data_IF_085948415502
#
_entry.id   IF_085948415502
#
_cell.length_a   1.000
_cell.length_b   1.000
_cell.length_c   1.000
_cell.angle_alpha   90.00
_cell.angle_beta   90.00
_cell.angle_gamma   90.00
#
_symmetry.space_group_name_H-M   'P 1'
#
loop_
_entity.id
_entity.type
_entity.pdbx_description
1 polymer ?
#
# COMPACT_ATOMS: atom_id res chain seq x y z
N UNK A 1 15.66 4.60 10.82
CA UNK A 1 14.16 4.92 9.56
C UNK A 1 14.74 6.10 9.35
N UNK A 2 14.85 6.82 8.16
CA UNK A 2 15.24 7.79 6.97
C UNK A 2 14.01 8.38 6.19
N UNK A 3 13.44 8.86 6.17
CA UNK A 3 12.07 9.69 5.51
C UNK A 3 12.76 10.79 4.67
N UNK A 4 11.51 10.67 3.59
CA UNK A 4 11.60 11.80 3.01
C UNK A 4 10.05 12.01 3.04
N UNK A 5 9.69 13.34 2.75
CA UNK A 5 8.47 14.13 2.49
C UNK A 5 8.58 14.14 0.99
N UNK A 6 7.24 13.75 0.51
CA UNK A 6 7.16 13.23 -0.82
C UNK A 6 6.11 14.09 -1.27
N UNK A 7 5.17 14.73 -0.37
CA UNK A 7 3.95 15.22 -0.82
C UNK A 7 4.21 17.10 -1.28
N UNK A 8 3.44 17.62 -2.08
CA UNK A 8 3.44 18.43 -3.46
C UNK A 8 2.90 19.64 -2.68
N UNK A 9 3.39 19.49 -1.11
CA UNK A 9 2.85 20.71 -0.35
C UNK A 9 3.75 21.01 0.87
N UNK A 10 3.96 22.09 0.37
CA UNK A 10 5.57 23.18 0.85
C UNK A 10 4.88 23.29 2.50
N UNK A 11 5.91 22.09 2.78
CA UNK A 11 5.73 22.37 4.72
C UNK A 11 7.20 20.97 5.29
N UNK A 12 7.82 21.39 5.80
CA UNK A 12 8.52 21.04 6.89
C UNK A 12 7.68 20.06 8.09
N UNK A 13 6.28 19.92 7.99
CA UNK A 13 5.94 19.40 9.17
C UNK A 13 5.70 17.91 9.07
N UNK A 14 5.22 17.37 7.79
CA UNK A 14 4.90 16.02 7.83
C UNK A 14 6.22 14.95 8.62
N UNK A 15 7.71 15.00 8.06
CA UNK A 15 8.33 14.56 8.69
C UNK A 15 8.41 14.57 10.04
N UNK A 16 8.22 15.68 10.91
CA UNK A 16 8.41 16.57 11.90
C UNK A 16 8.03 15.36 13.36
N UNK A 17 6.84 14.91 13.49
CA UNK A 17 6.36 14.06 14.49
C UNK A 17 7.69 12.31 14.17
N UNK A 18 7.91 12.12 12.92
CA UNK A 18 8.88 10.87 13.02
C UNK A 18 10.45 11.34 13.44
N UNK A 19 10.97 12.40 12.90
CA UNK A 19 12.12 13.06 13.44
C UNK A 19 12.08 13.19 14.93
N UNK A 20 10.93 13.47 16.16
CA UNK A 20 10.71 13.66 17.07
C UNK A 20 10.60 12.28 17.51
N UNK A 21 10.35 11.36 16.97
CA UNK A 21 10.47 9.98 17.42
C UNK A 21 11.95 9.04 17.01
N UNK A 22 13.21 9.68 16.36
CA UNK A 22 14.40 9.49 16.04
C UNK A 22 14.48 9.20 14.58
N UNK A 23 14.06 9.51 14.22
CA UNK A 23 13.78 9.16 12.16
C UNK A 23 14.98 10.66 12.00
N UNK A 24 15.61 10.13 10.63
CA UNK A 24 16.72 11.14 10.21
C UNK A 24 15.98 11.52 8.58
N UNK A 25 15.60 12.88 8.65
CA UNK A 25 14.87 13.09 7.52
C UNK A 25 16.36 13.48 6.46
N UNK A 26 15.75 12.80 5.26
CA UNK A 26 16.44 13.31 3.87
C UNK A 26 15.89 14.14 3.21
N UNK A 27 16.93 15.22 2.24
CA UNK A 27 16.54 16.13 1.15
C UNK A 27 15.78 15.93 0.16
N UNK A 28 16.12 14.46 -0.33
CA UNK A 28 15.84 13.61 -1.65
C UNK A 28 15.56 12.59 -1.61
N UNK A 29 15.11 11.65 -2.12
CA UNK A 29 14.88 10.42 -2.24
C UNK A 29 16.22 9.41 -2.15
N UNK A 30 17.03 10.19 -3.16
CA UNK A 30 18.93 9.73 -3.31
C UNK A 30 19.37 9.42 -1.81
N UNK A 31 19.27 10.83 -1.39
CA UNK A 31 19.46 10.93 0.24
C UNK A 31 19.34 9.66 1.17
N UNK A 32 18.18 9.29 0.76
CA UNK A 32 17.10 7.84 1.65
C UNK A 32 18.16 6.86 1.15
N UNK A 33 17.85 6.72 -0.23
CA UNK A 33 18.56 5.05 -0.37
C UNK A 33 19.99 5.46 -0.83
N UNK A 34 20.37 6.53 -0.51
CA UNK A 34 22.12 6.43 -0.30
C UNK A 34 22.72 5.88 1.38
N UNK A 35 21.72 5.95 1.91
CA UNK A 35 21.70 6.00 3.80
C UNK A 35 21.31 4.35 4.64
N UNK A 36 20.28 4.43 3.52
CA UNK A 36 19.74 2.91 3.88
C UNK A 36 20.22 1.72 2.96
N UNK A 37 19.71 0.54 3.58
CA UNK A 37 20.10 -0.86 3.13
C UNK A 37 18.67 -0.89 2.23
N UNK A 38 17.58 -1.08 3.26
CA UNK A 38 16.32 -1.02 2.32
C UNK A 38 15.44 0.25 2.55
N UNK A 39 14.75 0.34 1.72
CA UNK A 39 13.90 1.39 1.56
C UNK A 39 12.17 0.87 0.95
N UNK A 40 11.61 1.69 2.01
CA UNK A 40 10.44 1.49 1.73
C UNK A 40 9.33 2.69 1.15
N UNK A 41 8.93 2.60 -0.04
CA UNK A 41 7.84 3.76 -0.69
C UNK A 41 6.71 3.32 -0.68
N UNK A 42 5.09 4.66 -0.30
CA UNK A 42 4.83 4.58 0.37
C UNK A 42 3.50 5.95 -0.32
N UNK A 43 3.37 6.04 -1.22
CA UNK A 43 3.07 7.31 -1.93
C UNK A 43 1.48 7.55 -2.82
N UNK A 44 1.22 8.32 -2.99
CA UNK A 44 -0.31 9.10 -3.69
C UNK A 44 -0.78 8.20 -4.85
N UNK A 45 -0.01 7.99 -5.58
CA UNK A 45 -0.32 7.82 -7.04
C UNK A 45 0.37 6.81 -7.66
N UNK A 46 0.36 6.09 -8.81
CA UNK A 46 1.87 6.01 -9.73
C UNK A 46 2.58 6.63 -10.57
N UNK A 47 2.02 7.95 -10.88
CA UNK A 47 2.78 8.88 -11.44
C UNK A 47 3.91 9.73 -10.66
N UNK A 48 3.36 9.36 -9.21
CA UNK A 48 4.16 10.42 -8.35
C UNK A 48 5.21 9.39 -8.16
N UNK A 49 5.15 7.69 -7.86
CA UNK A 49 5.49 6.78 -7.86
C UNK A 49 7.11 6.65 -8.92
N UNK A 50 6.55 7.11 -10.23
CA UNK A 50 7.48 7.23 -11.30
C UNK A 50 8.88 8.19 -10.76
N UNK A 51 8.38 9.14 -10.93
CA UNK A 51 9.02 10.77 -10.78
C UNK A 51 9.67 10.02 -9.28
N UNK A 52 9.22 9.70 -8.36
CA UNK A 52 10.18 9.09 -6.76
C UNK A 52 11.42 8.35 -7.30
N UNK A 53 11.34 7.49 -8.22
CA UNK A 53 12.38 6.86 -9.13
C UNK A 53 12.88 7.16 -10.32
N UNK A 54 12.28 7.53 -11.17
CA UNK A 54 12.98 8.01 -12.39
C UNK A 54 13.02 9.88 -12.41
N UNK A 55 12.84 10.36 -11.56
CA UNK A 55 13.22 11.99 -11.38
C UNK A 55 14.16 12.54 -10.88
N UNK A 56 14.87 13.76 -10.96
CA UNK A 56 16.09 14.04 -10.58
C UNK A 56 16.12 13.93 -9.46
N UNK A 57 17.36 13.00 -8.75
CA UNK A 57 17.65 13.51 -7.27
C UNK A 57 16.73 12.30 -6.90
N UNK A 58 16.12 11.12 -7.95
CA UNK A 58 15.61 10.19 -7.47
C UNK A 58 16.27 8.53 -6.97
N UNK A 59 15.32 7.94 -6.91
CA UNK A 59 16.04 6.35 -6.54
C UNK A 59 17.25 5.75 -7.54
N UNK A 60 16.89 5.93 -8.80
CA UNK A 60 17.91 5.46 -9.54
C UNK A 60 19.21 6.02 -9.42
N UNK A 61 19.07 7.75 -9.03
CA UNK A 61 20.53 8.02 -8.67
C UNK A 61 21.65 7.48 -7.39
N UNK A 62 21.12 6.72 -6.94
CA UNK A 62 22.07 6.05 -5.54
C UNK A 62 21.69 4.61 -5.20
N UNK A 63 20.55 4.02 -6.38
CA UNK A 63 20.30 2.63 -5.86
C UNK A 63 21.34 1.67 -6.62
N UNK A 64 22.29 1.12 -5.74
CA UNK A 64 23.34 -0.20 -6.37
C UNK A 64 23.78 -0.77 -5.24
N UNK A 65 24.90 -1.64 -5.49
CA UNK A 65 25.43 -2.22 -4.18
C UNK A 65 24.34 -3.40 -3.63
N UNK A 66 23.34 -4.06 -4.42
CA UNK A 66 21.96 -4.87 -3.35
C UNK A 66 21.38 -4.33 -2.55
N UNK A 67 21.36 -2.61 -2.63
CA UNK A 67 20.32 -2.08 -1.97
C UNK A 67 18.82 -2.57 -2.03
N UNK A 68 18.14 -2.52 -1.06
CA UNK A 68 16.87 -2.90 -1.33
C UNK A 68 15.60 -1.67 -1.46
N UNK A 69 14.53 -1.99 -2.41
CA UNK A 69 13.73 -0.51 -2.68
C UNK A 69 12.22 -1.91 -2.47
N UNK A 70 11.21 -1.11 -1.54
CA UNK A 70 10.06 -1.88 -1.70
C UNK A 70 9.01 -0.88 -2.07
N UNK A 71 8.22 -1.31 -2.64
CA UNK A 71 7.25 -0.33 -3.59
C UNK A 71 5.83 -0.72 -2.65
N UNK A 72 5.26 0.05 -2.12
CA UNK A 72 3.98 -0.24 -1.24
C UNK A 72 2.77 0.57 -1.73
N UNK A 73 3.18 1.90 -2.64
CA UNK A 73 2.30 2.51 -3.77
C UNK A 73 1.55 1.33 -3.85
N UNK A 74 -0.05 2.02 -4.02
CA UNK A 74 -1.14 1.01 -4.91
C UNK A 74 -0.76 1.31 -6.56
N UNK A 75 -0.06 0.65 -7.35
CA UNK A 75 0.32 1.02 -8.78
C UNK A 75 -0.58 -0.50 -9.58
N UNK A 76 -0.45 -0.41 -10.85
CA UNK A 76 -0.87 -1.33 -11.51
C UNK A 76 0.54 -2.38 -12.05
N UNK A 77 0.36 -3.80 -12.26
CA UNK A 77 1.40 -4.37 -12.60
C UNK A 77 2.64 -3.80 -13.61
N UNK A 78 2.08 -3.26 -14.61
CA UNK A 78 3.36 -3.08 -15.63
C UNK A 78 4.05 -1.46 -15.06
N UNK A 79 3.67 -0.54 -14.48
CA UNK A 79 4.13 0.24 -13.56
C UNK A 79 5.12 -0.29 -12.61
N UNK A 80 4.64 -1.81 -11.56
CA UNK A 80 5.46 -1.97 -10.78
C UNK A 80 6.98 -2.88 -11.20
N UNK A 81 6.77 -3.29 -12.66
CA UNK A 81 7.50 -4.39 -13.10
C UNK A 81 8.73 -3.27 -14.12
N UNK A 82 7.93 -2.05 -14.47
CA UNK A 82 8.53 -1.24 -15.03
C UNK A 82 9.89 -0.44 -13.97
N UNK A 83 9.58 -0.14 -13.02
CA UNK A 83 10.39 -0.01 -11.71
C UNK A 83 11.06 -0.77 -11.14
N UNK A 84 10.36 -2.19 -11.02
CA UNK A 84 11.48 -2.90 -11.01
C UNK A 84 12.64 -3.36 -11.99
N UNK A 85 12.40 -3.30 -12.69
CA UNK A 85 13.28 -3.56 -14.09
C UNK A 85 14.69 -2.24 -13.95
N UNK A 86 13.83 -1.40 -14.12
CA UNK A 86 14.86 -0.04 -13.89
C UNK A 86 15.85 -0.75 -12.59
N UNK A 87 15.50 -0.58 -11.53
CA UNK A 87 16.18 -0.94 -9.83
C UNK A 87 17.32 -1.83 -9.99
N UNK A 88 17.00 -2.99 -10.56
CA UNK A 88 17.73 -3.95 -10.85
C UNK A 88 18.77 -3.98 -11.77
N UNK A 89 18.66 -3.26 -13.32
CA UNK A 89 19.33 -2.53 -13.95
C UNK A 89 20.40 -1.46 -13.58
N UNK A 90 20.03 -1.41 -12.24
CA UNK A 90 21.14 -0.51 -11.55
C UNK A 90 21.99 -1.22 -10.31
N UNK A 91 21.81 -2.73 -10.41
CA UNK A 91 22.41 -3.15 -9.31
C UNK A 91 21.46 -3.33 -7.97
N UNK A 92 20.28 -2.89 -7.63
CA UNK A 92 19.62 -2.86 -7.00
C UNK A 92 18.34 -4.24 -6.91
N UNK A 93 17.71 -4.31 -5.51
CA UNK A 93 16.71 -5.19 -5.03
C UNK A 93 15.40 -4.80 -5.06
N UNK A 94 14.27 -5.06 -6.04
CA UNK A 94 13.13 -4.70 -5.53
C UNK A 94 12.26 -5.76 -5.19
N UNK A 95 11.10 -5.13 -4.54
CA UNK A 95 9.97 -5.82 -3.92
C UNK A 95 8.58 -4.93 -4.16
N UNK A 96 7.49 -5.24 -4.84
CA UNK A 96 6.32 -4.89 -4.92
C UNK A 96 5.98 -5.62 -3.46
N UNK A 97 5.07 -4.66 -2.88
CA UNK A 97 4.32 -5.24 -1.38
C UNK A 97 3.49 -4.38 -0.94
N UNK A 98 1.84 -4.64 -1.74
CA UNK A 98 0.60 -4.27 -1.91
C UNK A 98 0.16 -4.17 -0.46
N UNK A 99 -0.37 -3.10 0.19
CA UNK A 99 -0.89 -3.12 1.41
C UNK A 99 -2.69 -2.85 1.80
N UNK A 100 -3.54 -4.15 2.57
CA UNK A 100 -4.86 -4.10 2.03
C UNK A 100 -4.71 -3.44 4.08
N UNK A 101 -5.98 -2.34 4.17
CA UNK A 101 -6.22 -2.68 5.48
C UNK A 101 -6.62 -0.62 5.18
N UNK A 102 -7.30 -0.52 6.43
CA UNK A 102 -7.72 1.44 6.96
C UNK A 102 -7.01 1.73 7.18
N UNK A 103 -6.64 3.30 7.73
CA UNK A 103 -5.89 4.04 8.14
C UNK A 103 -5.60 3.32 9.52
N UNK A 104 -6.68 3.17 10.51
CA UNK A 104 -6.71 2.81 12.13
C UNK A 104 -6.27 1.39 11.66
N UNK A 105 -5.91 0.67 10.71
CA UNK A 105 -5.41 -0.85 11.03
C UNK A 105 -3.63 -0.25 11.01
N UNK A 106 -3.37 0.46 10.14
CA UNK A 106 -2.01 0.91 9.96
C UNK A 106 -1.33 0.92 11.13
N UNK A 107 -2.06 2.54 11.79
CA UNK A 107 -2.08 2.79 13.01
C UNK A 107 -1.78 1.84 14.33
N UNK A 108 -2.86 0.18 14.24
CA UNK A 108 -2.22 -0.54 15.27
C UNK A 108 -1.51 -1.85 14.55
N UNK A 109 -0.73 -1.52 13.27
CA UNK A 109 0.57 -2.64 13.21
C UNK A 109 -0.40 -3.95 12.52
N UNK A 110 -1.97 -3.93 11.91
CA UNK A 110 -2.98 -5.13 11.57
C UNK A 110 -3.17 -4.88 9.93
N UNK A 111 -2.20 -3.79 9.16
CA UNK A 111 -2.31 -4.32 8.10
C UNK A 111 -2.05 -6.15 7.45
N UNK A 112 -2.59 -6.21 6.31
CA UNK A 112 -2.27 -7.36 5.55
C UNK A 112 -1.33 -6.99 4.51
N UNK A 113 -0.08 -7.72 4.38
CA UNK A 113 0.67 -7.26 2.88
C UNK A 113 0.41 -8.11 2.27
N UNK A 114 0.74 -7.93 1.14
CA UNK A 114 1.04 -8.95 -0.44
C UNK A 114 2.30 -8.52 -0.93
N UNK A 115 2.54 -9.25 -0.69
CA UNK A 115 4.51 -9.09 -1.22
C UNK A 115 5.16 -9.92 -2.43
N UNK A 116 5.88 -9.41 -3.88
CA UNK A 116 6.06 -10.66 -4.70
C UNK A 116 7.45 -9.73 -5.65
N UNK A 117 8.31 -10.17 -6.03
CA UNK A 117 10.01 -9.67 -6.43
C UNK A 117 11.00 -10.57 -6.10
N UNK A 118 12.03 -9.97 -4.96
CA UNK A 118 12.87 -10.54 -4.56
C UNK A 118 12.39 -11.25 -3.36
N UNK A 119 12.70 -12.44 -3.48
CA UNK A 119 12.46 -13.02 -2.43
C UNK A 119 13.49 -13.14 -0.21
N UNK A 120 14.98 -12.90 -1.25
CA UNK A 120 15.55 -12.21 -0.55
C UNK A 120 15.52 -11.10 0.61
N UNK A 121 14.70 -10.27 -0.42
CA UNK A 121 14.63 -8.67 -0.03
C UNK A 121 13.46 -8.91 1.13
N UNK A 122 12.46 -9.80 0.58
CA UNK A 122 11.49 -10.38 1.36
C UNK A 122 11.51 -10.91 2.72
N UNK A 123 12.42 -11.96 2.44
CA UNK A 123 13.21 -12.30 4.04
C UNK A 123 13.57 -11.20 5.16
N UNK A 124 14.53 -10.40 4.22
CA UNK A 124 15.04 -9.01 4.93
C UNK A 124 14.17 -8.37 5.62
N UNK A 125 13.29 -7.78 5.32
CA UNK A 125 11.78 -7.02 5.28
C UNK A 125 11.09 -7.74 6.72
N UNK A 126 11.36 -8.75 6.61
CA UNK A 126 10.26 -9.69 7.55
C UNK A 126 9.94 -9.07 9.07
N UNK A 127 10.85 -8.72 9.67
CA UNK A 127 10.82 -7.43 10.81
C UNK A 127 10.01 -6.26 10.89
N UNK A 128 10.42 -5.14 9.57
CA UNK A 128 9.51 -4.46 9.33
C UNK A 128 8.09 -4.75 9.10
N UNK A 129 7.49 -6.04 7.99
CA UNK A 129 6.28 -6.70 7.83
C UNK A 129 5.29 -6.97 8.95
N UNK A 130 6.31 -7.51 10.23
CA UNK A 130 5.77 -8.07 11.36
C UNK A 130 5.20 -6.70 12.30
N UNK A 131 5.76 -5.37 11.95
CA UNK A 131 5.38 -4.03 12.67
C UNK A 131 4.64 -3.74 11.95
N UNK A 132 4.48 -3.93 10.84
CA UNK A 132 3.28 -3.20 10.06
C UNK A 132 1.71 -3.85 9.66
N UNK A 133 2.03 -4.92 10.04
CA UNK A 133 0.73 -5.85 9.47
C UNK A 133 0.78 -7.08 10.31
N UNK A 134 -0.44 -7.60 10.65
CA UNK A 134 -0.87 -9.14 10.80
C UNK A 134 -0.55 -10.24 10.01
N UNK A 135 -0.23 -9.95 9.13
CA UNK A 135 0.30 -10.78 8.00
C UNK A 135 0.61 -10.37 6.49
N UNK A 136 1.65 -11.04 6.05
CA UNK A 136 2.53 -10.91 4.73
C UNK A 136 2.38 -12.12 3.82
N UNK A 137 2.31 -11.62 3.02
CA UNK A 137 2.50 -13.20 1.97
C UNK A 137 3.44 -13.27 0.97
N UNK A 138 3.71 -14.31 0.04
CA UNK A 138 4.46 -14.05 -0.96
C UNK A 138 3.99 -14.68 -1.98
N UNK A 139 3.93 -13.81 -3.05
CA UNK A 139 3.07 -14.23 -4.18
C UNK A 139 4.16 -14.51 -5.62
N UNK A 140 5.39 -14.99 -5.72
CA UNK A 140 5.66 -15.14 -6.39
C UNK A 140 6.66 -13.87 -7.09
N UNK A 141 6.43 -13.43 -8.91
CA UNK A 141 7.30 -12.37 -9.24
C UNK A 141 6.41 -11.31 -9.37
N UNK A 142 7.24 -10.44 -9.89
CA UNK A 142 6.77 -8.81 -10.04
C UNK A 142 5.78 -8.55 -10.69
N UNK A 143 4.42 -8.15 -10.70
CA UNK A 143 3.30 -7.40 -10.82
C UNK A 143 2.09 -8.46 -10.05
N UNK A 144 2.13 -10.07 -9.68
CA UNK A 144 1.60 -10.12 -9.28
C UNK A 144 0.91 -9.98 -7.50
N UNK A 145 1.75 -9.37 -6.94
CA UNK A 145 0.99 -8.32 -5.76
C UNK A 145 -0.10 -7.33 -6.19
N UNK A 146 0.68 -6.74 -7.16
CA UNK A 146 -0.63 -5.75 -8.00
C UNK A 146 -1.32 -6.25 -8.31
N UNK A 147 -1.54 -7.60 -9.44
CA UNK A 147 -2.77 -8.23 -10.08
C UNK A 147 -3.79 -8.78 -8.19
N UNK A 148 -3.59 -9.29 -7.82
CA UNK A 148 -4.00 -9.97 -6.27
C UNK A 148 -4.69 -8.69 -5.77
N UNK A 149 -3.97 -7.55 -5.32
CA UNK A 149 -4.57 -6.24 -5.13
C UNK A 149 -5.61 -5.95 -5.90
N UNK A 150 -6.02 -5.99 -7.38
CA UNK A 150 -6.73 -5.47 -8.44
C UNK A 150 -7.63 -6.32 -8.03
N UNK A 151 -7.26 -7.92 -8.19
CA UNK A 151 -8.64 -8.69 -8.29
C UNK A 151 -9.32 -8.53 -6.36
N UNK A 152 -8.75 -8.48 -5.15
CA UNK A 152 -9.29 -7.94 -4.03
C UNK A 152 -10.05 -6.46 -4.10
N UNK A 153 -10.20 -5.56 -4.67
CA UNK A 153 -10.58 -4.47 -5.14
C UNK A 153 -11.45 -4.87 -6.07
N UNK A 154 -11.37 -5.16 -7.28
CA UNK A 154 -12.68 -5.60 -8.01
C UNK A 154 -13.83 -6.33 -6.82
N UNK A 155 -13.47 -7.17 -6.39
CA UNK A 155 -14.46 -8.44 -5.70
C UNK A 155 -15.16 -7.18 -4.52
N UNK A 156 -14.36 -6.26 -3.97
CA UNK A 156 -14.60 -5.29 -2.85
C UNK A 156 -16.15 -4.10 -3.63
N UNK A 157 -15.69 -4.08 -4.46
CA UNK A 157 -16.17 -3.11 -5.55
C UNK A 157 -17.62 -3.60 -6.15
N UNK A 158 -17.80 -4.72 -6.18
CA UNK A 158 -19.03 -5.74 -6.77
C UNK A 158 -19.96 -5.87 -5.57
N UNK A 159 -19.22 -6.18 -4.79
CA UNK A 159 -20.12 -6.12 -3.58
C UNK A 159 -20.46 -4.68 -2.65
N UNK A 160 -19.66 -3.58 -2.64
CA UNK A 160 -20.46 -2.48 -2.70
C UNK A 160 -22.05 -2.40 -3.48
N UNK A 161 -21.29 -2.13 -4.77
CA UNK A 161 -22.51 -2.01 -5.68
C UNK A 161 -23.91 -2.94 -5.56
N UNK A 162 -23.70 -4.01 -5.25
CA UNK A 162 -24.72 -4.68 -4.78
C UNK A 162 -25.35 -4.68 -3.82
N UNK A 163 -24.87 -4.08 -2.57
CA UNK A 163 -25.23 -3.30 -1.44
C UNK A 163 -25.98 -2.22 -1.93
N UNK A 164 -25.51 -1.04 -2.43
CA UNK A 164 -26.23 0.20 -3.09
C UNK A 164 -27.20 -0.09 -3.69
N UNK A 165 -27.35 -1.26 -4.62
CA UNK A 165 -29.00 -1.93 -4.98
C UNK A 165 -29.27 -2.10 -4.46
N UNK A 166 -29.21 -3.38 -3.63
CA UNK A 166 -30.31 -3.82 -2.23
C UNK A 166 -30.70 -2.33 -1.39
N UNK A 167 -29.85 -1.33 -1.29
CA UNK A 167 -30.23 -0.49 -0.44
C UNK A 167 -31.67 0.41 -1.32
N UNK A 168 -30.49 0.80 -2.34
CA UNK A 168 -32.09 1.49 -2.87
C UNK A 168 -33.31 0.49 -3.66
N UNK A 169 -33.32 -0.34 -3.64
CA UNK A 169 -34.69 -1.48 -4.13
C UNK A 169 -35.51 -1.46 -2.59
N UNK A 170 -34.92 -1.42 -1.11
CA UNK A 170 -35.69 -1.06 -0.12
C UNK A 170 -36.10 0.51 0.06
N UNK A 171 -35.24 0.98 -0.32
CA UNK A 171 -36.18 2.27 -0.22
C UNK A 171 -37.17 2.45 -1.05
N UNK A 172 -36.80 2.09 -2.14
CA UNK A 172 -38.31 2.04 -3.37
C UNK A 172 -39.43 1.82 -2.84
N UNK A 173 -39.27 0.16 -2.37
CA UNK A 173 -40.68 -0.81 -2.02
C UNK A 173 -40.82 0.11 -0.43
N UNK A 174 -40.30 1.13 0.15
CA UNK A 174 -40.80 1.51 1.61
C UNK A 174 -39.96 0.47 3.15
N UNK A 175 -38.93 -0.57 2.32
CA UNK A 175 -38.31 -0.33 3.87
C UNK A 175 -36.93 0.12 4.31
N UNK A 176 -37.29 0.27 5.44
CA UNK A 176 -35.91 0.81 6.23
C UNK A 176 -34.62 0.01 5.96
N UNK A 177 -33.66 1.16 5.20
CA UNK A 177 -32.09 0.48 5.36
C UNK A 177 -31.44 0.23 6.54
N UNK A 178 -32.15 0.52 7.63
CA UNK A 178 -31.79 0.09 9.31
C UNK A 178 -31.92 -1.00 9.21
N UNK A 179 -32.95 -1.94 9.26
CA UNK A 179 -33.76 -3.11 8.89
C UNK A 179 -32.80 -4.26 8.15
N UNK A 180 -32.73 -3.48 6.72
CA UNK A 180 -31.79 -4.72 5.93
C UNK A 180 -30.59 -4.98 6.62
N UNK A 181 -29.95 -3.76 7.19
CA UNK A 181 -28.50 -3.89 8.02
C UNK A 181 -28.37 -5.11 9.28
N UNK A 182 -29.37 -4.66 9.99
CA UNK A 182 -30.13 -5.17 11.00
C UNK A 182 -30.68 -7.05 10.62
N UNK A 183 -30.85 -7.11 9.43
CA UNK A 183 -31.79 -8.56 8.87
C UNK A 183 -30.10 -9.21 8.14
N UNK A 184 -28.94 -8.64 7.59
CA UNK A 184 -28.02 -8.99 7.09
C UNK A 184 -26.94 -9.34 8.43
N UNK A 185 -27.28 -8.54 9.50
CA UNK A 185 -26.39 -9.09 10.48
C UNK A 185 -26.64 -10.20 11.18
N UNK A 186 -27.88 -11.29 11.00
CA UNK A 186 -28.52 -12.22 11.49
C UNK A 186 -27.92 -13.43 10.11
N UNK A 187 -27.85 -13.05 9.05
CA UNK A 187 -27.21 -13.47 8.23
C UNK A 187 -26.36 -14.65 7.65
N UNK A 188 -25.80 -14.65 6.71
CA UNK A 188 -25.07 -16.04 5.84
C UNK A 188 -23.79 -14.44 5.10
N UNK A 189 -24.58 -13.39 4.96
CA UNK A 189 -24.09 -12.14 4.90
C UNK A 189 -23.53 -11.26 5.60
N UNK A 190 -23.63 -11.82 6.65
CA UNK A 190 -22.74 -11.22 7.90
C UNK A 190 -21.04 -10.78 7.57
N UNK A 191 -21.02 -9.58 7.02
CA UNK A 191 -19.46 -9.24 7.49
C UNK A 191 -19.80 -7.68 7.39
N UNK A 192 -18.83 -7.38 8.66
CA UNK A 192 -18.57 -6.78 9.47
C UNK A 192 -18.46 -5.53 8.35
N UNK A 193 -17.66 -5.60 7.49
CA UNK A 193 -16.54 -4.82 6.51
C UNK A 193 -18.14 -4.09 5.68
N UNK A 194 -19.14 -4.82 5.08
CA UNK A 194 -20.24 -4.86 4.50
C UNK A 194 -21.27 -4.27 5.06
N UNK A 195 -21.49 -4.26 6.78
CA UNK A 195 -22.19 -3.58 7.77
C UNK A 195 -22.01 -2.62 7.79
N UNK A 196 -20.48 -1.83 7.83
CA UNK A 196 -20.20 -0.80 7.85
C UNK A 196 -20.87 0.48 6.85
N UNK A 197 -20.16 -0.34 5.72
CA UNK A 197 -20.70 0.48 4.46
C UNK A 197 -22.14 0.61 4.09
N UNK A 198 -23.12 -0.41 4.78
CA UNK A 198 -24.55 -0.08 4.84
C UNK A 198 -25.10 1.03 5.77
N UNK A 199 -24.27 1.80 6.71
CA UNK A 199 -24.56 2.11 7.75
C UNK A 199 -24.78 3.77 6.89
N UNK A 200 -25.69 4.47 6.62
CA UNK A 200 -25.72 5.83 6.78
C UNK A 200 -25.91 6.69 7.65
#
# INVERSE_FOLDING_TARGET
MLLKDVGGHNGCGECRDFVNAGATQGQTPSDVIFAADVTFSCITNPDAAKELVFGNCGVLAEIKNSKGYVEMTGIDAETSRCIGEAIVSRGGRYLEAQIQGSKLQAELGTLVILAAGDHALYNDCQSCFTAMGKSSFFIGDVGNASMMNLIIQLISGVTIAGLAEGMALADRVGLSQNDVVEILELTQLNCPWILEKGKC
#
